data_IF_618487056844
#
_entry.id   IF_618487056844
#
_cell.length_a   1.000
_cell.length_b   1.000
_cell.length_c   1.000
_cell.angle_alpha   90.00
_cell.angle_beta   90.00
_cell.angle_gamma   90.00
#
_symmetry.space_group_name_H-M   'P 1'
#
loop_
_entity.id
_entity.type
_entity.pdbx_description
1 polymer ?
#
# COMPACT_ATOMS: atom_id res chain seq x y z
N UNK A 1 14.56 17.07 16.59
CA UNK A 1 13.54 15.71 17.01
C UNK A 1 12.59 15.60 17.23
N UNK A 2 11.72 16.67 18.21
CA UNK A 2 10.51 17.46 18.50
C UNK A 2 9.32 16.89 16.94
N UNK A 3 9.68 17.45 15.73
CA UNK A 3 9.13 17.42 14.44
C UNK A 3 8.89 16.42 14.33
N UNK A 4 9.97 15.21 14.45
CA UNK A 4 10.08 14.22 13.42
C UNK A 4 8.84 13.35 14.52
N UNK A 5 9.04 13.36 15.93
CA UNK A 5 7.98 13.05 16.75
C UNK A 5 6.80 13.26 16.77
N UNK A 6 6.24 14.70 16.38
CA UNK A 6 4.87 15.29 16.07
C UNK A 6 4.48 14.80 14.48
N UNK A 7 5.56 14.51 13.61
CA UNK A 7 5.30 14.10 12.40
C UNK A 7 5.02 12.57 12.50
N UNK A 8 5.15 11.58 13.14
CA UNK A 8 5.13 10.21 13.60
C UNK A 8 3.87 9.94 14.34
N UNK A 9 3.50 10.81 15.67
CA UNK A 9 1.95 10.51 16.12
C UNK A 9 1.10 11.12 15.09
N UNK A 10 1.16 12.09 13.95
CA UNK A 10 0.04 12.22 12.97
C UNK A 10 -0.29 11.60 12.10
N UNK A 11 0.71 10.36 11.85
CA UNK A 11 0.50 9.06 11.04
C UNK A 11 0.16 8.04 11.49
N UNK A 12 -0.18 7.99 12.66
CA UNK A 12 -0.78 6.89 12.99
C UNK A 12 -2.41 6.46 12.70
N UNK A 13 -2.28 5.61 11.93
CA UNK A 13 -3.43 4.78 11.70
C UNK A 13 -4.25 3.51 12.55
N UNK A 14 -4.85 3.44 12.35
CA UNK A 14 -5.31 2.24 13.05
C UNK A 14 -6.35 1.16 11.98
N UNK A 15 -5.98 -0.20 12.24
CA UNK A 15 -6.52 -1.48 11.17
C UNK A 15 -6.90 -3.06 12.43
N UNK A 16 -7.72 -3.20 12.23
CA UNK A 16 -8.17 -4.66 12.89
C UNK A 16 -7.53 -5.32 12.12
N UNK A 17 -7.16 -6.64 12.33
CA UNK A 17 -6.75 -7.95 11.55
C UNK A 17 -7.67 -8.97 12.56
N UNK A 18 -8.73 -9.68 11.26
CA UNK A 18 -8.86 -10.87 11.90
C UNK A 18 -8.30 -12.04 11.58
N UNK A 19 -8.47 -12.89 12.21
CA UNK A 19 -7.52 -14.24 12.24
C UNK A 19 -8.40 -15.54 12.22
N UNK A 20 -8.80 -16.22 11.75
CA UNK A 20 -9.51 -17.61 11.45
C UNK A 20 -8.99 -18.29 12.64
N UNK A 21 -9.27 -19.13 13.92
CA UNK A 21 -8.97 -20.28 14.28
C UNK A 21 -9.72 -21.13 14.32
N UNK A 22 -9.35 -22.12 14.71
CA UNK A 22 -10.44 -23.77 14.47
C UNK A 22 -11.24 -23.85 14.48
N UNK A 23 -12.22 -22.77 15.39
CA UNK A 23 -13.67 -22.52 15.31
C UNK A 23 -14.43 -21.44 15.58
N UNK A 24 -13.31 -19.94 14.91
CA UNK A 24 -13.71 -19.12 15.49
C UNK A 24 -13.04 -17.87 14.60
N UNK A 25 -13.09 -16.80 14.47
CA UNK A 25 -12.90 -15.12 13.93
C UNK A 25 -12.60 -14.62 16.15
N UNK A 26 -10.77 -14.51 15.40
CA UNK A 26 -10.55 -13.33 16.50
C UNK A 26 -10.18 -12.34 15.78
N UNK A 27 -10.20 -11.51 16.31
CA UNK A 27 -9.37 -9.46 16.42
C UNK A 27 -9.13 -8.83 16.97
N UNK A 28 -7.69 -8.16 16.15
CA UNK A 28 -6.58 -7.17 17.19
C UNK A 28 -6.57 -6.08 16.69
N UNK A 29 -7.07 -4.97 16.77
CA UNK A 29 -6.36 -3.76 16.40
C UNK A 29 -5.38 -3.48 16.56
N UNK A 30 -4.08 -2.72 15.14
CA UNK A 30 -2.94 -2.52 15.42
C UNK A 30 -2.79 -1.26 14.72
N UNK A 31 -1.76 -0.46 15.14
CA UNK A 31 -1.69 1.14 14.26
C UNK A 31 -0.72 0.48 13.30
N UNK A 32 -0.54 1.39 12.01
CA UNK A 32 0.05 1.15 10.75
C UNK A 32 1.03 2.90 11.03
N UNK A 33 1.79 2.91 10.27
CA UNK A 33 2.63 3.49 9.80
C UNK A 33 2.23 3.47 8.65
N UNK A 34 2.41 2.38 7.43
CA UNK A 34 1.95 2.65 6.36
C UNK A 34 1.57 1.22 5.83
N UNK A 35 0.74 1.38 4.60
CA UNK A 35 0.14 0.49 4.50
C UNK A 35 0.34 -0.68 3.07
N UNK A 36 0.46 -1.72 3.43
CA UNK A 36 1.26 -2.47 2.52
C UNK A 36 0.21 -2.81 1.26
N UNK A 37 0.78 -2.33 -0.05
CA UNK A 37 -0.28 -2.92 -1.30
C UNK A 37 0.41 -3.81 -2.09
N UNK A 38 -0.16 -4.86 -2.26
CA UNK A 38 0.37 -6.38 -2.33
C UNK A 38 -0.10 -6.19 -4.15
N UNK A 39 1.15 -6.08 -5.05
CA UNK A 39 0.44 -5.98 -6.27
C UNK A 39 0.32 -7.78 -6.85
N UNK A 40 -0.50 -8.34 -7.49
CA UNK A 40 -1.14 -9.45 -8.27
C UNK A 40 0.04 -9.89 -8.80
N UNK A 41 0.32 -11.28 -8.90
CA UNK A 41 1.80 -11.91 -9.77
C UNK A 41 1.37 -11.27 -10.93
N UNK A 42 3.01 -10.92 -11.97
CA UNK A 42 2.78 -10.73 -13.45
C UNK A 42 2.39 -11.72 -14.26
N UNK A 43 2.00 -11.81 -14.95
CA UNK A 43 1.82 -12.85 -16.08
C UNK A 43 2.61 -13.82 -16.59
N UNK A 44 2.76 -14.64 -16.45
CA UNK A 44 3.67 -15.72 -17.11
C UNK A 44 3.65 -15.67 -18.30
N UNK A 45 3.15 -15.57 -19.26
CA UNK A 45 2.56 -15.66 -21.02
C UNK A 45 3.34 -14.15 -21.78
N UNK A 46 3.81 -14.43 -22.53
CA UNK A 46 4.47 -13.11 -23.60
C UNK A 46 3.30 -12.91 -24.39
N UNK A 47 3.04 -12.15 -24.71
CA UNK A 47 2.12 -11.72 -26.07
C UNK A 47 2.48 -12.11 -27.39
N UNK A 48 1.48 -12.29 -28.73
CA UNK A 48 2.20 -13.00 -29.75
C UNK A 48 3.44 -12.30 -30.84
N UNK A 49 3.84 -11.52 -29.81
CA UNK A 49 5.22 -10.83 -30.67
C UNK A 49 6.50 -11.07 -29.47
N UNK A 50 6.16 -12.13 -28.36
CA UNK A 50 6.98 -12.51 -27.57
C UNK A 50 7.53 -10.90 -26.31
N UNK A 51 6.39 -10.10 -26.44
CA UNK A 51 7.08 -9.62 -25.39
C UNK A 51 6.24 -9.92 -24.40
N UNK A 52 6.89 -9.20 -23.09
CA UNK A 52 6.45 -9.19 -21.52
C UNK A 52 4.47 -8.40 -21.75
N UNK A 53 4.16 -8.82 -21.43
CA UNK A 53 2.89 -8.14 -21.04
C UNK A 53 2.77 -7.70 -19.24
N UNK A 54 2.75 -6.00 -19.73
CA UNK A 54 2.66 -5.45 -18.47
C UNK A 54 1.06 -5.14 -17.81
N UNK A 55 0.88 -5.65 -16.51
CA UNK A 55 -0.20 -5.63 -16.50
C UNK A 55 -0.74 -4.41 -15.66
N UNK A 56 -2.13 -4.12 -15.88
CA UNK A 56 -2.22 -2.50 -15.21
C UNK A 56 -3.41 -2.87 -13.79
N UNK A 57 -3.24 -2.16 -12.97
CA UNK A 57 -4.47 -2.83 -11.78
C UNK A 57 -4.85 -1.16 -10.96
N UNK A 58 -6.19 -0.49 -10.74
CA UNK A 58 -6.18 0.80 -10.01
C UNK A 58 -5.76 0.06 -8.63
N UNK A 59 -5.78 1.33 -8.10
CA UNK A 59 -5.06 1.43 -6.47
C UNK A 59 -6.36 1.23 -5.78
N UNK A 60 -7.41 0.93 -6.14
CA UNK A 60 -8.91 1.07 -5.46
C UNK A 60 -8.85 -0.60 -5.32
N UNK A 61 -8.81 -1.20 -6.56
CA UNK A 61 -8.58 -3.27 -6.56
C UNK A 61 -7.31 -3.16 -5.74
N UNK A 62 -6.35 -2.51 -5.37
CA UNK A 62 -5.35 -3.16 -4.72
C UNK A 62 -5.74 -2.91 -3.13
N UNK A 63 -6.22 -1.79 -2.65
CA UNK A 63 -7.16 -1.50 -1.35
C UNK A 63 -7.94 -2.19 -0.84
N UNK A 64 -8.89 -3.23 -1.67
CA UNK A 64 -9.59 -3.92 -1.46
C UNK A 64 -9.04 -4.89 -0.36
N UNK A 65 -8.21 -5.05 -0.42
CA UNK A 65 -7.65 -6.00 1.22
C UNK A 65 -7.89 -5.19 2.56
N UNK A 66 -8.27 -4.13 2.35
CA UNK A 66 -8.57 -3.39 3.73
C UNK A 66 -10.35 -3.02 4.05
N UNK A 67 -11.10 -3.46 3.16
CA UNK A 67 -12.68 -3.47 3.28
C UNK A 67 -13.21 -4.34 4.06
N UNK A 68 -12.38 -5.09 5.03
CA UNK A 68 -12.89 -5.97 6.39
C UNK A 68 -13.63 -7.37 5.66
N UNK A 69 -14.27 -7.20 3.81
CA UNK A 69 -14.15 -8.46 3.79
C UNK A 69 -13.60 -9.53 2.88
N UNK A 70 -12.68 -9.27 2.19
CA UNK A 70 -11.48 -9.93 1.56
C UNK A 70 -10.88 -10.68 2.45
N UNK A 71 -10.84 -11.64 1.93
CA UNK A 71 -10.29 -12.82 2.79
C UNK A 71 -9.13 -13.23 2.04
N UNK A 72 -7.94 -13.49 2.81
CA UNK A 72 -6.62 -13.37 2.37
C UNK A 72 -5.74 -14.90 2.93
N UNK A 73 -5.56 -15.75 2.19
CA UNK A 73 -4.69 -16.61 3.04
C UNK A 73 -3.01 -16.72 3.36
N UNK A 74 -3.01 -16.86 4.18
CA UNK A 74 -1.37 -16.66 4.83
C UNK A 74 -0.83 -18.30 5.34
N UNK A 75 0.10 -19.10 4.40
CA UNK A 75 0.48 -20.19 4.57
C UNK A 75 1.82 -20.01 5.62
N UNK A 76 1.63 -20.53 7.02
CA UNK A 76 2.61 -20.63 8.09
C UNK A 76 3.20 -22.20 8.09
N UNK A 77 4.29 -22.18 8.45
CA UNK A 77 4.73 -23.81 8.76
C UNK A 77 3.90 -25.13 9.54
N UNK A 78 3.46 -24.45 10.06
CA UNK A 78 2.51 -24.96 11.07
C UNK A 78 0.77 -25.17 10.73
N UNK A 79 0.18 -23.60 10.37
CA UNK A 79 -1.35 -23.38 9.78
C UNK A 79 -1.29 -22.95 8.63
N UNK A 80 -2.47 -22.67 8.52
CA UNK A 80 -3.40 -22.01 7.19
C UNK A 80 -4.53 -20.45 7.79
N UNK A 81 -3.18 -19.98 7.86
CA UNK A 81 -4.24 -18.74 8.60
C UNK A 81 -4.92 -17.72 7.76
N UNK A 82 -6.13 -17.82 7.47
CA UNK A 82 -7.04 -16.89 6.65
C UNK A 82 -7.00 -15.60 7.55
N UNK A 83 -6.83 -14.40 6.93
CA UNK A 83 -7.28 -13.11 7.34
C UNK A 83 -7.60 -11.95 6.87
N UNK A 84 -8.52 -11.26 7.72
CA UNK A 84 -8.88 -10.08 6.61
C UNK A 84 -8.70 -9.23 7.29
N UNK A 85 -8.69 -7.55 6.79
CA UNK A 85 -8.00 -6.43 7.31
C UNK A 85 -9.05 -5.25 7.11
N UNK A 86 -9.10 -4.43 8.10
CA UNK A 86 -9.98 -3.66 8.35
C UNK A 86 -10.03 -2.35 8.49
N UNK A 87 -10.01 -0.95 7.98
CA UNK A 87 -9.51 0.33 8.87
C UNK A 87 -10.85 0.73 9.18
N UNK A 88 -9.86 1.24 11.04
CA UNK A 88 -10.51 1.58 11.93
C UNK A 88 -10.15 3.29 12.46
N UNK A 89 -9.27 3.74 11.97
CA UNK A 89 -8.88 4.59 12.18
C UNK A 89 -8.02 5.69 10.78
N UNK A 90 -8.28 6.70 10.32
CA UNK A 90 -7.60 7.13 9.47
C UNK A 90 -6.53 8.39 9.61
N UNK A 91 -5.47 8.38 9.67
CA UNK A 91 -4.33 9.22 9.93
C UNK A 91 -4.56 10.34 8.91
N UNK A 92 -4.36 11.89 9.10
CA UNK A 92 -4.21 12.69 8.58
C UNK A 92 -2.96 12.95 7.19
N UNK A 93 -2.11 11.94 7.72
CA UNK A 93 -1.15 11.36 6.10
C UNK A 93 -1.60 9.91 6.20
N UNK A 94 -1.50 9.25 4.97
CA UNK A 94 -1.46 7.76 4.96
C UNK A 94 -0.06 7.64 3.47
N UNK A 95 0.25 6.46 4.18
CA UNK A 95 1.39 6.06 3.12
C UNK A 95 1.39 4.70 2.94
N UNK A 96 1.24 5.11 1.04
CA UNK A 96 1.37 3.94 1.04
C UNK A 96 2.19 2.94 0.04
N UNK A 97 2.83 1.91 0.21
CA UNK A 97 4.06 1.14 0.29
C UNK A 97 3.11 -0.09 -1.08
N UNK A 98 3.72 0.10 -2.36
CA UNK A 98 3.58 -0.44 -3.43
C UNK A 98 4.84 -1.54 -3.35
N UNK A 99 4.48 -3.29 -2.70
CA UNK A 99 5.37 -4.08 -2.44
C UNK A 99 5.30 -4.42 -4.27
N UNK A 100 6.48 -4.26 -4.92
CA UNK A 100 7.26 -4.28 -5.72
C UNK A 100 8.31 -4.94 -6.23
N UNK A 101 8.80 -5.14 -5.18
CA UNK A 101 10.37 -6.30 -4.86
C UNK A 101 9.52 -7.34 -4.34
N UNK A 102 10.16 -8.25 -4.93
CA UNK A 102 10.20 -9.72 -4.10
C UNK A 102 11.57 -10.76 -4.43
N UNK A 103 12.07 -10.90 -3.10
CA UNK A 103 12.81 -11.72 -2.78
C UNK A 103 12.47 -13.36 -2.70
N UNK A 104 13.15 -13.83 -4.00
CA UNK A 104 13.70 -15.54 -3.50
C UNK A 104 14.61 -16.11 -2.93
N UNK A 105 15.13 -17.56 -2.73
CA UNK A 105 15.93 -18.05 -2.45
C UNK A 105 17.73 -17.50 -3.95
N UNK A 106 17.33 -17.32 -5.19
CA UNK A 106 17.96 -16.86 -5.73
C UNK A 106 18.02 -15.53 -6.74
N UNK A 107 16.84 -15.34 -6.49
CA UNK A 107 16.90 -13.76 -7.36
C UNK A 107 15.72 -13.13 -6.55
N UNK A 108 15.89 -11.18 -7.06
CA UNK A 108 15.61 -10.39 -6.79
C UNK A 108 14.52 -10.12 -7.89
N UNK A 109 13.49 -10.00 -7.55
CA UNK A 109 12.24 -9.52 -9.04
C UNK A 109 11.56 -8.60 -8.55
N UNK A 110 11.29 -7.57 -9.48
CA UNK A 110 10.45 -6.22 -9.58
C UNK A 110 9.29 -6.56 -10.43
N UNK A 111 7.87 -6.51 -9.70
CA UNK A 111 6.78 -6.53 -10.12
C UNK A 111 6.61 -5.48 -11.34
N UNK A 112 6.47 -5.55 -12.57
CA UNK A 112 6.43 -3.98 -13.52
C UNK A 112 4.97 -3.57 -13.57
N UNK A 113 3.79 -4.01 -12.93
CA UNK A 113 2.52 -4.05 -12.72
C UNK A 113 2.18 -2.49 -12.65
N UNK A 114 1.77 -1.75 -13.55
CA UNK A 114 1.36 -0.33 -13.67
C UNK A 114 0.36 -0.34 -12.58
N UNK A 115 0.19 1.08 -11.68
CA UNK A 115 -0.72 0.90 -10.92
C UNK A 115 -1.65 2.15 -11.23
N UNK A 116 -2.29 2.28 -11.37
CA UNK A 116 -3.41 3.48 -12.37
C UNK A 116 -3.93 3.99 -10.86
N UNK A 117 -3.71 5.24 -10.25
CA UNK A 117 -4.71 6.38 -9.34
C UNK A 117 -4.74 7.52 -9.86
N UNK A 118 -5.70 8.42 -8.96
CA UNK A 118 -6.02 9.52 -8.88
C UNK A 118 -5.11 10.14 -8.26
N UNK A 119 -4.51 11.61 -8.86
CA UNK A 119 -3.25 12.25 -8.04
C UNK A 119 -4.62 13.11 -6.67
N UNK A 120 -5.76 13.05 -7.38
CA UNK A 120 -6.89 14.34 -5.70
C UNK A 120 -7.96 12.98 -5.61
N UNK A 121 -8.73 13.42 -4.47
CA UNK A 121 -9.77 13.07 -4.65
C UNK A 121 -9.96 11.43 -3.93
N UNK A 122 -8.66 11.31 -3.53
CA UNK A 122 -8.97 8.98 -3.48
C UNK A 122 -9.51 9.11 -1.49
N UNK A 123 -10.85 8.77 -1.99
CA UNK A 123 -11.48 8.08 -0.77
C UNK A 123 -10.87 6.97 0.04
N UNK A 124 -10.86 6.62 1.12
CA UNK A 124 -10.75 5.65 2.14
C UNK A 124 -11.95 5.38 2.85
N UNK A 125 -13.01 6.31 2.43
CA UNK A 125 -14.49 5.80 3.21
C UNK A 125 -15.22 4.78 2.85
N UNK A 126 -15.21 3.74 2.01
CA UNK A 126 -15.36 2.23 2.02
C UNK A 126 -14.32 1.27 2.31
N UNK A 127 -13.10 1.73 2.48
CA UNK A 127 -12.10 1.00 3.53
C UNK A 127 -12.43 1.06 4.99
N UNK A 128 -12.93 2.45 5.80
CA UNK A 128 -12.97 2.10 6.89
C UNK A 128 -14.70 1.54 7.53
N UNK A 129 -14.34 0.69 8.60
CA UNK A 129 -14.87 0.29 9.22
C UNK A 129 -16.35 1.03 9.68
N UNK A 130 -17.30 0.17 9.60
CA UNK A 130 -18.92 0.95 10.02
C UNK A 130 -19.16 1.55 11.38
N UNK A 131 -18.32 0.64 11.94
CA UNK A 131 -18.21 1.25 13.42
C UNK A 131 -17.74 2.89 13.73
N UNK A 132 -16.48 2.13 12.85
CA UNK A 132 -15.80 3.98 12.61
C UNK A 132 -16.11 4.92 11.70
N UNK A 133 -16.79 4.69 10.91
CA UNK A 133 -17.97 5.47 9.83
C UNK A 133 -18.88 6.63 10.92
N UNK A 134 -19.38 5.95 11.88
CA UNK A 134 -20.44 6.22 12.89
C UNK A 134 -19.59 7.05 13.73
N UNK A 135 -18.64 6.91 14.19
CA UNK A 135 -18.24 7.41 14.85
C UNK A 135 -17.64 9.06 14.85
N UNK A 136 -16.51 8.67 13.44
CA UNK A 136 -15.78 10.09 12.85
C UNK A 136 -17.10 10.27 11.38
N UNK A 137 -18.60 10.53 11.97
CA UNK A 137 -18.69 11.22 10.81
C UNK A 137 -18.62 12.54 10.07
N UNK A 138 -17.51 13.39 10.95
CA UNK A 138 -17.11 14.70 10.82
C UNK A 138 -15.46 14.64 10.22
N UNK A 139 -14.95 13.49 9.83
CA UNK A 139 -13.82 13.08 9.39
C UNK A 139 -13.87 12.92 7.64
N UNK A 140 -13.02 13.75 7.32
CA UNK A 140 -12.44 13.70 5.43
C UNK A 140 -12.21 12.53 5.56
N UNK A 141 -12.48 11.66 4.47
CA UNK A 141 -11.91 10.21 4.11
C UNK A 141 -11.32 10.67 2.57
N UNK A 142 -11.24 11.43 2.22
CA UNK A 142 -10.35 11.78 1.29
C UNK A 142 -9.16 12.87 0.74
N UNK A 143 -7.99 12.08 0.12
CA UNK A 143 -7.16 12.46 0.05
C UNK A 143 -5.96 12.75 -1.03
N UNK A 144 -5.22 13.76 -0.87
CA UNK A 144 -4.85 14.10 -2.05
C UNK A 144 -3.17 13.73 -1.98
N UNK A 145 -2.41 13.08 -3.17
CA UNK A 145 -1.03 12.85 -3.53
C UNK A 145 -0.27 14.16 -3.51
N UNK A 146 0.45 14.18 -2.12
CA UNK A 146 1.13 14.92 -1.99
C UNK A 146 3.03 14.62 -2.36
N UNK A 147 3.26 13.21 -2.05
CA UNK A 147 5.05 13.06 -3.06
C UNK A 147 4.61 11.53 -3.49
N UNK A 148 5.04 11.44 -4.31
CA UNK A 148 5.06 9.83 -4.98
C UNK A 148 6.47 9.52 -5.05
N UNK A 149 7.23 8.32 -4.70
CA UNK A 149 8.76 7.60 -4.71
C UNK A 149 8.61 6.69 -6.08
N UNK A 150 9.80 7.03 -6.91
CA UNK A 150 9.52 6.03 -7.69
C UNK A 150 10.86 5.68 -8.02
N UNK A 151 10.96 3.65 -8.51
CA UNK A 151 12.30 3.57 -8.47
C UNK A 151 12.59 2.90 -9.72
N UNK A 152 13.49 3.80 -10.85
CA UNK A 152 13.95 3.31 -11.81
C UNK A 152 15.10 2.19 -12.12
N UNK A 153 14.89 1.68 -13.19
CA UNK A 153 16.25 0.30 -13.29
C UNK A 153 16.29 -0.61 -12.69
N UNK A 154 16.81 -2.08 -12.71
CA UNK A 154 17.25 -2.76 -11.77
C UNK A 154 16.73 -2.92 -10.76
N UNK A 155 16.40 -4.48 -10.44
CA UNK A 155 16.29 -4.48 -8.90
C UNK A 155 17.42 -4.24 -8.23
N UNK A 156 18.47 -4.61 -8.70
CA UNK A 156 19.43 -4.58 -7.96
C UNK A 156 20.15 -3.58 -7.78
N UNK A 157 20.22 -2.69 -8.72
CA UNK A 157 21.01 -1.39 -9.40
C UNK A 157 20.12 -0.41 -9.73
N UNK A 158 19.71 0.58 -9.21
CA UNK A 158 18.68 2.13 -9.60
C UNK A 158 18.46 2.54 -9.20
N UNK A 159 18.02 4.00 -9.41
CA UNK A 159 17.85 5.32 -8.94
C UNK A 159 15.99 5.35 -8.41
N UNK A 160 16.06 6.21 -7.63
CA UNK A 160 15.14 6.56 -6.61
C UNK A 160 14.69 8.39 -7.33
N UNK A 161 13.73 8.25 -7.55
CA UNK A 161 13.42 9.84 -7.75
C UNK A 161 12.02 9.90 -6.62
N UNK A 162 11.84 11.25 -6.27
CA UNK A 162 10.43 12.37 -5.60
C UNK A 162 10.01 12.84 -6.68
N UNK A 163 8.69 12.76 -6.64
CA UNK A 163 7.74 14.20 -7.19
C UNK A 163 7.17 14.45 -5.93
N UNK A 164 7.15 15.29 -5.51
CA UNK A 164 6.54 16.38 -4.36
C UNK A 164 5.57 17.36 -4.94
N UNK A 165 4.34 17.42 -4.72
CA UNK A 165 3.27 18.76 -4.32
C UNK A 165 3.90 19.69 -3.71
N UNK A 166 4.34 20.55 -4.73
CA UNK A 166 5.17 22.32 -3.79
C UNK A 166 4.08 23.45 -4.17
N UNK A 167 3.63 23.86 -3.07
CA UNK A 167 2.14 24.94 -3.27
C UNK A 167 1.24 24.90 -4.32
N UNK A 168 0.88 23.70 -4.07
CA UNK A 168 -0.10 23.17 -5.65
C UNK A 168 -0.08 23.20 -6.87
N UNK A 169 1.55 23.11 -6.70
CA UNK A 169 2.27 23.03 -8.74
C UNK A 169 3.02 21.81 -8.52
N UNK A 170 2.94 21.00 -8.88
CA UNK A 170 4.06 19.84 -9.49
C UNK A 170 5.35 20.29 -9.77
N UNK A 171 6.14 20.30 -9.19
CA UNK A 171 7.65 20.59 -9.62
C UNK A 171 8.39 19.22 -10.36
N UNK A 172 8.99 19.56 -11.18
CA UNK A 172 10.34 18.49 -11.74
C UNK A 172 11.04 17.76 -11.10
N UNK A 173 10.73 16.78 -11.24
CA UNK A 173 11.41 15.53 -9.88
C UNK A 173 13.09 15.79 -9.61
N UNK A 174 13.16 15.97 -8.34
CA UNK A 174 14.60 15.89 -8.09
C UNK A 174 15.29 14.36 -7.43
N UNK A 175 16.61 14.43 -8.31
CA UNK A 175 16.42 13.26 -8.52
C UNK A 175 17.64 12.77 -7.38
N UNK A 176 16.89 11.57 -6.33
CA UNK A 176 18.14 11.69 -4.93
C UNK A 176 18.94 10.17 -5.59
N UNK A 177 19.83 9.84 -5.41
CA UNK A 177 20.61 9.03 -5.88
C UNK A 177 21.14 8.48 -4.63
N UNK A 178 20.60 7.29 -3.93
CA UNK A 178 21.02 6.36 -2.47
C UNK A 178 22.27 5.55 -3.55
N UNK A 179 23.69 5.82 -3.12
CA UNK A 179 24.55 5.51 -3.67
C UNK A 179 24.21 4.07 -1.95
N UNK A 180 24.55 2.36 -2.41
CA UNK A 180 24.55 2.02 -1.18
C UNK A 180 26.03 1.59 -1.39
N UNK A 181 26.56 1.70 0.04
CA UNK A 181 27.91 1.28 0.27
C UNK A 181 27.67 -0.36 0.57
#
# INVERSE_FOLDING_TARGET
MKIVQNTVLKMNGLYKIYFTGEYDWTAKESPFLYLTCELPPPPLFRDEHYNNIIPQVSLFTILNKFNGETEKEYKTYKDNLIRKFELTKLPPYIILYIKRFTKNTFFLEKNPTIVNFPVKGIDFGDFLAEDAKEKHKDVNTSYDLIANVVHEGLPTSGIYKVHVLHKGKSQKPTSLTLKKN
#
